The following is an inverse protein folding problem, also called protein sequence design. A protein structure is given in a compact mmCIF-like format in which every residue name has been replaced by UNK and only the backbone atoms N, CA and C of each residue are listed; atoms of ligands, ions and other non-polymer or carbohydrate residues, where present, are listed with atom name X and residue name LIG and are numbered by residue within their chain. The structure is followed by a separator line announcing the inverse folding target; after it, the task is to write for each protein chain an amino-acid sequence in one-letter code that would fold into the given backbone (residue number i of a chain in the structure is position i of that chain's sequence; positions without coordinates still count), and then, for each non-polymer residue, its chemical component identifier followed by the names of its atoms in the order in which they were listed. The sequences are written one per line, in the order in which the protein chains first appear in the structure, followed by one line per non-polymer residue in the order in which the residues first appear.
data_IF_230338240364
#
_entry.id   IF_230338240364
#
_cell.length_a   1.000
_cell.length_b   1.000
_cell.length_c   1.000
_cell.angle_alpha   90.00
_cell.angle_beta   90.00
_cell.angle_gamma   90.00
#
_symmetry.space_group_name_H-M   'P 1'
#
loop_
_entity.id
_entity.type
_entity.pdbx_description
1 polymer ?
#
# COMPACT_ATOMS: atom_id res chain seq x y z
N UNK A 1 22.79 81.09 -22.70
CA UNK A 1 23.04 80.30 -24.53
C UNK A 1 21.76 80.57 -24.89
N UNK A 2 21.12 81.85 -25.79
CA UNK A 2 19.87 82.21 -26.28
C UNK A 2 19.71 81.30 -27.71
N UNK A 3 18.98 80.43 -27.26
CA UNK A 3 18.55 79.32 -28.83
C UNK A 3 17.66 80.00 -29.66
N UNK A 4 18.23 80.75 -31.14
CA UNK A 4 17.07 81.47 -31.88
C UNK A 4 15.90 80.55 -32.45
N UNK A 5 14.90 81.05 -32.43
CA UNK A 5 13.86 79.98 -33.05
C UNK A 5 14.30 79.66 -34.41
N UNK A 6 14.25 78.38 -34.53
CA UNK A 6 14.30 77.91 -35.99
C UNK A 6 13.03 78.40 -37.03
N UNK A 7 12.97 79.32 -37.60
CA UNK A 7 12.05 79.87 -38.77
C UNK A 7 12.08 78.89 -39.73
N UNK A 8 11.24 77.43 -39.23
CA UNK A 8 10.76 76.34 -39.99
C UNK A 8 9.50 76.21 -41.07
N UNK A 9 10.12 76.33 -42.47
CA UNK A 9 9.11 76.75 -43.48
C UNK A 9 8.20 75.43 -43.16
N UNK A 10 7.14 75.87 -44.05
CA UNK A 10 5.57 74.65 -43.61
C UNK A 10 5.98 73.16 -44.12
N UNK A 11 7.00 73.09 -45.12
CA UNK A 11 7.38 72.45 -45.47
C UNK A 11 8.57 71.47 -44.26
N UNK A 12 9.41 72.01 -43.51
CA UNK A 12 10.26 71.52 -42.61
C UNK A 12 9.24 71.35 -41.46
N UNK A 13 8.02 72.11 -41.10
CA UNK A 13 7.25 71.71 -40.24
C UNK A 13 6.35 70.35 -40.49
N UNK A 14 5.82 69.85 -41.05
CA UNK A 14 5.35 68.77 -41.72
C UNK A 14 6.62 67.69 -41.75
N UNK A 15 7.54 67.75 -41.99
CA UNK A 15 8.35 66.64 -42.18
C UNK A 15 8.97 66.13 -40.84
N UNK A 16 9.32 67.23 -39.57
CA UNK A 16 9.32 67.08 -38.23
C UNK A 16 7.86 66.51 -37.36
N UNK A 17 6.59 66.57 -37.95
CA UNK A 17 5.73 65.80 -37.23
C UNK A 17 5.14 64.19 -38.08
N UNK A 18 6.14 64.23 -39.19
CA UNK A 18 5.99 62.69 -39.64
C UNK A 18 7.10 62.11 -39.34
N UNK A 19 8.06 62.79 -39.01
CA UNK A 19 9.56 62.10 -38.18
C UNK A 19 9.09 61.60 -36.97
N UNK A 20 8.82 62.85 -36.00
CA UNK A 20 7.85 62.04 -34.16
C UNK A 20 6.85 61.27 -34.66
N UNK A 21 5.71 60.81 -35.38
CA UNK A 21 5.27 59.99 -35.53
C UNK A 21 5.96 58.82 -35.92
N UNK A 22 6.83 58.73 -36.80
CA UNK A 22 7.47 57.80 -37.18
C UNK A 22 8.10 56.79 -36.08
N UNK A 23 9.07 57.91 -35.20
CA UNK A 23 9.66 57.52 -34.19
C UNK A 23 8.84 56.91 -32.81
N UNK A 24 7.42 57.51 -32.85
CA UNK A 24 6.52 56.86 -31.88
C UNK A 24 6.18 55.46 -32.12
N UNK A 25 5.96 55.17 -33.62
CA UNK A 25 5.61 54.04 -34.51
C UNK A 25 6.86 52.98 -34.09
N UNK A 26 7.69 53.75 -34.07
CA UNK A 26 9.39 52.53 -34.05
C UNK A 26 9.61 52.37 -32.62
N UNK A 27 9.16 53.40 -31.42
CA UNK A 27 9.15 52.92 -30.02
C UNK A 27 7.71 51.70 -29.68
N UNK A 28 6.95 52.30 -30.33
CA UNK A 28 5.79 51.38 -29.69
C UNK A 28 6.13 50.13 -30.62
N UNK A 29 6.19 50.05 -31.69
CA UNK A 29 6.65 48.53 -32.54
C UNK A 29 7.78 48.06 -31.33
N UNK A 30 8.96 48.46 -31.49
CA UNK A 30 10.08 48.06 -30.20
C UNK A 30 9.81 47.15 -28.97
N UNK A 31 8.85 48.25 -28.43
CA UNK A 31 7.98 47.70 -27.27
C UNK A 31 6.97 46.95 -27.18
N UNK A 32 6.16 46.57 -28.29
CA UNK A 32 5.90 45.40 -27.94
C UNK A 32 6.48 43.94 -28.31
N UNK A 33 7.45 44.16 -29.17
CA UNK A 33 8.25 43.00 -29.72
C UNK A 33 9.36 42.26 -28.46
N UNK A 34 9.39 43.64 -27.53
CA UNK A 34 9.75 43.18 -25.99
C UNK A 34 9.45 42.46 -25.31
N UNK A 35 7.88 43.10 -24.90
CA UNK A 35 6.63 42.27 -24.63
C UNK A 35 6.20 40.90 -25.23
N UNK A 36 6.12 41.21 -26.75
CA UNK A 36 6.03 39.58 -27.15
C UNK A 36 6.72 38.86 -27.26
N UNK A 37 8.25 38.79 -27.11
CA UNK A 37 9.58 38.03 -26.92
C UNK A 37 8.99 37.14 -25.06
N UNK A 38 9.27 38.12 -24.22
CA UNK A 38 8.71 37.64 -23.00
C UNK A 38 7.49 36.95 -22.78
N UNK A 39 6.81 37.28 -23.24
CA UNK A 39 5.22 36.64 -23.13
C UNK A 39 5.53 35.42 -23.85
N UNK A 40 5.87 35.14 -25.30
CA UNK A 40 6.78 34.27 -25.85
C UNK A 40 7.64 33.02 -25.38
N UNK A 41 8.43 33.46 -24.90
CA UNK A 41 9.65 32.77 -23.45
C UNK A 41 8.59 31.84 -22.26
N UNK A 42 7.55 32.72 -21.76
CA UNK A 42 6.73 32.48 -20.96
C UNK A 42 5.77 31.27 -21.00
N UNK A 43 4.94 31.47 -22.25
CA UNK A 43 3.97 30.49 -22.81
C UNK A 43 4.55 28.92 -23.05
N UNK A 44 5.85 29.12 -24.59
CA UNK A 44 6.57 28.17 -23.97
C UNK A 44 6.87 27.35 -23.03
N UNK A 45 7.53 27.84 -21.83
CA UNK A 45 7.42 27.12 -20.67
C UNK A 45 6.28 26.53 -19.86
N UNK A 46 5.14 27.30 -20.10
CA UNK A 46 4.23 26.72 -20.07
C UNK A 46 3.50 25.53 -20.47
N UNK A 47 3.59 25.27 -21.89
CA UNK A 47 3.05 24.64 -22.49
C UNK A 47 4.24 23.28 -22.93
N UNK A 48 5.56 23.50 -22.89
CA UNK A 48 6.22 22.60 -23.01
C UNK A 48 7.28 21.71 -21.66
N UNK A 49 6.40 22.56 -20.56
CA UNK A 49 7.21 22.14 -19.39
C UNK A 49 6.11 21.71 -18.39
N UNK A 50 5.04 22.94 -17.98
CA UNK A 50 4.48 22.47 -17.02
C UNK A 50 3.38 21.96 -17.05
N UNK A 51 2.67 22.00 -17.89
CA UNK A 51 1.44 21.53 -18.72
C UNK A 51 1.72 19.88 -18.62
N UNK A 52 3.07 19.24 -19.49
CA UNK A 52 2.89 17.62 -19.45
C UNK A 52 3.22 17.44 -17.79
N UNK A 53 4.22 18.09 -17.08
CA UNK A 53 4.48 17.53 -15.66
C UNK A 53 3.04 17.68 -14.90
N UNK A 54 2.52 18.47 -14.77
CA UNK A 54 1.29 18.55 -14.20
C UNK A 54 0.72 17.24 -14.14
N UNK A 55 0.33 16.85 -15.29
CA UNK A 55 0.01 15.46 -16.25
C UNK A 55 0.56 14.45 -15.33
N UNK A 56 1.72 14.18 -15.54
CA UNK A 56 2.82 13.30 -15.13
C UNK A 56 1.88 13.06 -13.39
N UNK A 57 2.66 14.14 -12.80
CA UNK A 57 2.37 14.06 -11.00
C UNK A 57 0.75 13.63 -11.16
N UNK A 58 -0.54 14.50 -12.12
CA UNK A 58 -1.55 13.75 -11.68
C UNK A 58 -1.81 12.01 -12.16
N UNK A 59 -1.37 11.84 -12.85
CA UNK A 59 -1.13 10.24 -12.88
C UNK A 59 -0.57 9.80 -12.12
N UNK A 60 0.85 10.10 -11.74
CA UNK A 60 1.04 9.58 -10.56
C UNK A 60 0.35 9.23 -9.13
N UNK A 61 -0.44 10.45 -9.00
CA UNK A 61 -1.52 10.23 -7.80
C UNK A 61 -2.67 8.76 -7.83
N UNK A 62 -2.82 8.77 -9.11
CA UNK A 62 -4.15 8.30 -9.45
C UNK A 62 -3.79 6.62 -9.24
N UNK A 63 -2.10 6.42 -10.12
CA UNK A 63 -1.63 4.95 -9.64
C UNK A 63 -1.16 4.70 -8.32
N UNK A 64 -1.03 5.77 -7.48
CA UNK A 64 -0.74 5.42 -5.96
C UNK A 64 -2.29 5.25 -5.59
N UNK A 65 -3.21 5.65 -5.80
CA UNK A 65 -4.66 5.26 -5.84
C UNK A 65 -4.34 3.87 -5.35
N UNK A 66 -4.65 3.26 -6.67
CA UNK A 66 -4.66 1.94 -7.16
C UNK A 66 -4.18 1.32 -6.13
N UNK A 67 -2.60 1.25 -5.65
CA UNK A 67 -1.83 0.81 -4.70
C UNK A 67 -2.67 0.68 -3.58
N UNK A 68 -3.10 2.09 -2.88
CA UNK A 68 -3.97 1.97 -1.61
C UNK A 68 -5.23 1.38 -1.56
N UNK A 69 -5.57 1.16 -2.84
CA UNK A 69 -7.08 0.47 -2.69
C UNK A 69 -6.86 -1.28 -2.98
N UNK A 70 -5.87 -1.49 -3.92
CA UNK A 70 -5.54 -3.12 -3.82
C UNK A 70 -4.82 -3.70 -3.00
N UNK A 71 -4.00 -2.84 -2.01
CA UNK A 71 -3.24 -3.66 -0.93
C UNK A 71 -3.85 -4.20 0.22
N UNK A 72 -4.89 -3.93 0.81
CA UNK A 72 -5.72 -4.05 2.19
C UNK A 72 -6.60 -5.56 1.34
N UNK A 73 -6.67 -5.49 0.16
CA UNK A 73 -7.21 -6.29 -0.22
C UNK A 73 -6.74 -7.84 -0.25
N UNK A 74 -5.23 -7.65 -0.75
CA UNK A 74 -4.15 -8.89 -0.15
C UNK A 74 -4.63 -9.46 1.19
N UNK A 75 -4.74 -8.78 2.07
CA UNK A 75 -4.96 -9.85 3.58
C UNK A 75 -6.73 -10.21 3.21
N UNK A 76 -7.09 -9.67 2.93
CA UNK A 76 -8.70 -10.35 2.58
C UNK A 76 -8.95 -11.29 1.77
N UNK A 77 -8.14 -11.76 0.50
CA UNK A 77 -8.16 -13.39 -0.42
C UNK A 77 -8.15 -14.42 0.19
N UNK A 78 -9.59 -14.88 0.10
CA UNK A 78 -9.63 -16.47 0.01
C UNK A 78 -9.31 -17.58 -0.81
N UNK A 79 -8.49 -17.20 -1.59
CA UNK A 79 -7.73 -18.62 -2.04
C UNK A 79 -6.52 -17.88 -3.29
N UNK A 80 -5.39 -18.44 -3.44
CA UNK A 80 -4.44 -18.22 -3.86
C UNK A 80 -4.19 -17.95 -5.33
N UNK A 81 -5.25 -18.41 -5.93
CA UNK A 81 -5.38 -18.14 -7.03
C UNK A 81 -6.05 -15.96 -7.76
N UNK A 82 -6.79 -15.65 -6.44
CA UNK A 82 -7.09 -14.61 -5.86
C UNK A 82 -6.13 -13.68 -5.13
N UNK A 83 -5.50 -13.82 -4.60
CA UNK A 83 -4.16 -14.01 -4.64
C UNK A 83 -3.38 -12.99 -5.37
N UNK A 84 -2.64 -14.17 -6.49
CA UNK A 84 -2.22 -13.92 -7.75
C UNK A 84 -2.35 -12.99 -8.52
N UNK A 85 -3.94 -12.63 -8.90
CA UNK A 85 -4.50 -11.80 -9.44
C UNK A 85 -4.06 -10.49 -8.83
N UNK A 86 -4.31 -10.02 -7.26
CA UNK A 86 -4.21 -8.81 -6.84
C UNK A 86 -3.22 -8.57 -6.58
N UNK A 87 -2.08 -9.47 -6.61
CA UNK A 87 -0.91 -8.59 -6.84
C UNK A 87 0.23 -8.90 -7.72
N UNK A 88 -0.70 -8.97 -9.23
CA UNK A 88 -0.77 -8.72 -10.29
C UNK A 88 -0.61 -7.34 -10.66
N UNK A 89 -1.91 -6.43 -9.81
CA UNK A 89 -2.57 -5.68 -10.36
C UNK A 89 -1.61 -4.67 -8.98
N UNK A 90 -1.11 -5.01 -8.10
CA UNK A 90 -0.34 -4.28 -7.57
C UNK A 90 1.06 -4.21 -7.93
N UNK A 91 1.74 -5.06 -8.54
CA UNK A 91 2.87 -4.86 -8.97
C UNK A 91 2.91 -4.31 -10.69
N UNK A 92 1.48 -4.21 -11.28
CA UNK A 92 1.54 -3.72 -12.52
C UNK A 92 1.34 -1.91 -11.88
N UNK A 93 0.83 -1.98 -10.79
CA UNK A 93 0.92 -0.11 -10.70
C UNK A 93 1.95 0.00 -10.02
N UNK A 94 2.67 -0.53 -9.41
CA UNK A 94 4.18 0.01 -8.60
C UNK A 94 4.86 -0.03 -9.38
N UNK A 95 5.35 -0.89 -10.67
CA UNK A 95 6.00 -0.52 -12.02
C UNK A 95 5.65 0.90 -12.83
N UNK A 96 4.07 1.15 -12.88
CA UNK A 96 4.03 2.52 -13.40
C UNK A 96 3.88 3.31 -12.68
N UNK A 97 3.66 3.06 -11.53
CA UNK A 97 4.66 4.46 -10.92
C UNK A 97 5.96 4.72 -10.44
N UNK A 98 6.73 4.24 -10.64
CA UNK A 98 8.07 3.61 -10.92
C UNK A 98 8.52 4.23 -12.07
N UNK A 99 7.98 3.77 -13.05
CA UNK A 99 8.47 4.76 -14.48
C UNK A 99 7.34 6.15 -14.61
N UNK A 100 6.69 6.10 -13.91
CA UNK A 100 6.19 7.83 -14.16
C UNK A 100 7.33 8.47 -12.89
N UNK A 101 7.37 8.42 -12.28
CA UNK A 101 8.89 8.90 -10.95
C UNK A 101 9.64 9.14 -11.86
N UNK A 102 10.19 8.48 -13.08
CA UNK A 102 11.24 8.47 -13.75
C UNK A 102 11.37 9.36 -14.63
N UNK A 103 10.44 9.72 -15.18
CA UNK A 103 9.65 10.36 -16.30
C UNK A 103 9.64 12.31 -15.81
N UNK A 104 9.50 12.18 -14.08
CA UNK A 104 9.63 13.45 -14.10
C UNK A 104 10.91 13.88 -14.38
N UNK A 105 10.85 15.75 -14.75
CA UNK A 105 11.95 16.34 -15.52
C UNK A 105 12.63 16.42 -14.10
N UNK A 106 14.00 16.61 -14.12
CA UNK A 106 15.29 17.26 -13.04
C UNK A 106 15.00 18.85 -12.64
N UNK A 107 14.18 19.58 -13.11
CA UNK A 107 13.96 20.53 -12.96
C UNK A 107 13.23 20.92 -11.66
N UNK A 108 12.47 19.46 -11.61
CA UNK A 108 11.98 19.33 -10.07
C UNK A 108 12.87 18.88 -9.37
N UNK A 109 13.45 19.85 -8.67
CA UNK A 109 14.29 19.86 -7.72
C UNK A 109 14.92 18.23 -7.22
N UNK A 110 16.41 18.18 -7.71
CA UNK A 110 17.15 16.95 -8.10
C UNK A 110 16.41 15.41 -6.87
N UNK A 111 16.45 16.02 -5.66
CA UNK A 111 16.37 15.23 -4.71
C UNK A 111 15.33 14.46 -4.33
N UNK A 112 14.25 15.37 -5.11
CA UNK A 112 12.94 14.96 -5.02
C UNK A 112 12.22 13.43 -5.56
N UNK A 113 12.57 13.11 -6.99
CA UNK A 113 12.34 11.94 -7.74
C UNK A 113 13.37 11.45 -6.73
N UNK A 114 14.39 10.70 -6.45
CA UNK A 114 15.36 10.33 -5.67
C UNK A 114 14.48 9.74 -4.75
N UNK A 115 14.23 10.46 -3.69
CA UNK A 115 13.23 10.05 -2.49
C UNK A 115 11.64 9.57 -2.77
N UNK A 116 10.71 9.93 -3.61
CA UNK A 116 9.96 8.97 -4.16
C UNK A 116 10.17 7.79 -4.61
N UNK A 117 11.19 7.77 -5.29
CA UNK A 117 11.82 6.01 -5.80
C UNK A 117 12.32 5.64 -4.73
N UNK A 118 12.88 6.22 -3.67
CA UNK A 118 13.20 5.16 -2.44
C UNK A 118 12.52 4.92 -1.32
N UNK A 119 11.86 5.50 -1.62
CA UNK A 119 9.74 5.20 -0.68
C UNK A 119 8.84 4.65 -1.44
N UNK A 120 9.20 4.45 -2.70
CA UNK A 120 8.40 3.47 -3.41
C UNK A 120 9.33 2.07 -3.57
N UNK A 121 10.68 1.69 -3.20
CA UNK A 121 10.84 0.42 -3.11
C UNK A 121 10.73 -0.28 -1.44
N UNK A 122 10.61 0.98 -0.91
CA UNK A 122 9.94 0.62 0.76
C UNK A 122 8.38 0.16 0.68
N UNK A 123 7.89 0.89 0.18
CA UNK A 123 6.48 0.18 -0.04
C UNK A 123 6.17 -0.99 -0.91
N UNK A 124 7.41 -1.47 -2.24
CA UNK A 124 6.97 -2.62 -2.69
C UNK A 124 7.75 -3.65 -1.95
N UNK A 125 8.67 -3.33 -1.16
CA UNK A 125 9.17 -4.21 -0.06
C UNK A 125 8.26 -4.90 1.30
N UNK A 126 7.49 -4.29 1.73
CA UNK A 126 6.84 -4.37 2.50
C UNK A 126 5.35 -5.04 2.09
N UNK A 127 5.10 -4.75 0.93
CA UNK A 127 3.90 -5.05 0.30
C UNK A 127 4.30 -6.65 -0.77
N UNK A 128 5.62 -6.74 -0.97
CA UNK A 128 6.29 -8.06 -1.15
C UNK A 128 6.27 -9.55 0.05
N UNK A 129 6.71 -8.43 1.17
CA UNK A 129 6.42 -9.66 2.23
C UNK A 129 4.91 -9.90 2.82
N UNK A 130 4.24 -8.63 3.20
CA UNK A 130 2.88 -9.10 2.83
C UNK A 130 2.50 -10.05 1.93
N UNK A 131 2.78 -10.05 1.20
CA UNK A 131 2.44 -11.09 -0.19
C UNK A 131 2.80 -12.49 0.25
N UNK A 132 3.94 -12.60 0.31
CA UNK A 132 4.58 -14.02 0.49
C UNK A 132 3.42 -14.32 2.05
N UNK A 133 3.73 -13.88 3.10
CA UNK A 133 2.55 -14.47 4.32
C UNK A 133 1.73 -14.49 3.87
N UNK A 134 0.81 -14.07 2.84
CA UNK A 134 -0.61 -14.31 2.55
C UNK A 134 -0.30 -15.86 1.90
N UNK A 135 0.95 -16.29 0.95
CA UNK A 135 1.33 -17.56 0.17
C UNK A 135 1.14 -18.50 1.55
N UNK A 136 1.90 -18.08 2.29
CA UNK A 136 2.44 -18.55 3.43
C UNK A 136 1.11 -19.21 4.54
N UNK A 137 0.22 -18.21 4.56
CA UNK A 137 -1.41 -18.35 5.07
C UNK A 137 -2.23 -19.43 4.46
N UNK A 138 -1.57 -19.73 3.23
CA UNK A 138 -2.17 -20.77 2.21
C UNK A 138 -2.02 -21.96 2.45
N UNK A 139 -0.66 -22.46 2.57
CA UNK A 139 0.02 -23.50 2.79
C UNK A 139 0.23 -23.73 3.99
N UNK A 140 0.23 -23.15 4.86
CA UNK A 140 0.33 -23.08 6.97
C UNK A 140 -1.26 -23.92 6.56
N UNK A 141 -2.64 -23.14 5.94
CA UNK A 141 -3.93 -23.98 5.55
C UNK A 141 -4.40 -24.77 5.17
N UNK A 142 -3.63 -25.74 4.21
CA UNK A 142 -3.62 -26.65 3.22
C UNK A 142 -3.41 -27.61 4.39
N UNK A 143 -1.78 -27.40 5.01
CA UNK A 143 -1.08 -28.70 5.80
C UNK A 143 -2.03 -28.70 7.01
N UNK A 144 -2.34 -27.90 7.61
CA UNK A 144 -3.33 -27.96 8.93
C UNK A 144 -4.85 -28.70 8.26
N UNK A 145 -5.53 -28.66 7.27
CA UNK A 145 -6.54 -29.31 6.98
C UNK A 145 -5.88 -30.88 6.73
N UNK A 146 -4.91 -31.13 5.84
CA UNK A 146 -4.43 -32.68 5.85
C UNK A 146 -3.88 -33.31 7.30
N UNK A 147 -3.38 -32.70 7.91
CA UNK A 147 -2.97 -33.09 9.30
C UNK A 147 -4.17 -33.47 10.18
N UNK A 148 -5.27 -32.76 10.08
CA UNK A 148 -6.58 -32.67 10.82
C UNK A 148 -7.13 -33.72 10.10
N UNK A 149 -7.50 -34.05 9.00
CA UNK A 149 -7.83 -35.64 8.57
C UNK A 149 -6.73 -36.44 8.58
N UNK A 150 -5.84 -36.56 8.59
CA UNK A 150 -4.64 -37.39 9.11
C UNK A 150 -4.85 -37.86 10.63
N UNK A 151 -5.42 -37.13 11.42
CA UNK A 151 -5.66 -37.25 12.82
C UNK A 151 -7.10 -37.61 13.22
N UNK A 152 -7.76 -37.53 12.30
CA UNK A 152 -9.09 -37.93 12.09
C UNK A 152 -9.78 -39.76 12.03
N UNK A 153 -8.27 -40.04 10.66
CA UNK A 153 -8.18 -41.42 10.29
C UNK A 153 -7.88 -42.14 11.67
N UNK A 154 -6.19 -42.07 11.87
CA UNK A 154 -5.48 -42.27 13.40
C UNK A 154 -6.01 -42.94 14.13
N UNK A 155 -7.44 -41.48 14.64
CA UNK A 155 -8.56 -41.65 15.71
C UNK A 155 -9.48 -42.99 15.29
N UNK A 156 -9.75 -42.94 14.20
CA UNK A 156 -10.74 -43.85 13.96
C UNK A 156 -10.68 -45.26 14.03
N UNK A 157 -8.85 -45.60 13.11
CA UNK A 157 -7.80 -46.42 13.09
C UNK A 157 -7.62 -47.45 14.86
N UNK A 158 -7.73 -46.35 15.87
CA UNK A 158 -8.04 -46.70 17.05
C UNK A 158 -8.84 -47.00 17.84
N UNK A 159 -9.92 -46.47 17.16
CA UNK A 159 -11.26 -46.53 18.00
C UNK A 159 -11.28 -48.51 17.26
N UNK A 160 -11.04 -48.25 16.19
CA UNK A 160 -10.98 -50.22 15.56
C UNK A 160 -10.33 -50.99 16.35
N UNK A 161 -9.53 -50.23 16.74
CA UNK A 161 -8.19 -51.58 17.41
C UNK A 161 -8.79 -51.39 18.99
N UNK A 162 -8.93 -50.60 19.59
CA UNK A 162 -9.20 -50.77 20.88
C UNK A 162 -10.75 -51.68 21.21
N UNK A 163 -11.53 -50.95 20.56
CA UNK A 163 -12.89 -51.37 20.88
C UNK A 163 -13.31 -53.08 20.94
N UNK A 164 -12.66 -53.77 19.94
CA UNK A 164 -12.99 -55.06 20.14
C UNK A 164 -12.23 -55.80 21.39
N UNK A 165 -10.89 -55.06 21.60
CA UNK A 165 -9.92 -55.46 22.92
C UNK A 165 -10.96 -55.12 23.74
N UNK A 166 -11.74 -54.22 24.23
CA UNK A 166 -12.73 -53.84 25.49
C UNK A 166 -13.56 -55.08 25.53
N UNK A 167 -14.12 -55.26 24.64
CA UNK A 167 -15.08 -56.52 23.92
C UNK A 167 -14.99 -58.08 24.45
N UNK A 168 -13.71 -58.33 24.27
CA UNK A 168 -13.05 -59.46 24.01
C UNK A 168 -12.64 -60.10 25.61
N UNK A 169 -12.37 -58.74 26.04
CA UNK A 169 -11.55 -58.37 28.25
C UNK A 169 -13.14 -58.73 28.36
N UNK A 170 -14.43 -57.88 28.31
CA UNK A 170 -15.87 -58.11 28.84
C UNK A 170 -16.33 -59.57 28.57
N UNK A 171 -15.90 -59.95 27.30
CA UNK A 171 -16.50 -61.75 27.29
C UNK A 171 -15.37 -62.96 27.66
N UNK A 172 -14.31 -62.28 28.44
CA UNK A 172 -13.77 -63.66 29.02
C UNK A 172 -14.11 -62.59 31.09
N UNK A 173 -14.21 -61.39 31.09
CA UNK A 173 -15.20 -62.06 32.88
C UNK A 173 -16.11 -62.65 32.66
N UNK A 174 -17.38 -62.33 31.72
CA UNK A 174 -18.07 -63.07 32.08
C UNK A 174 -17.67 -64.67 32.10
N UNK A 175 -16.77 -65.04 31.01
CA UNK A 175 -16.68 -66.26 31.19
C UNK A 175 -16.07 -66.53 32.87
N UNK A 176 -14.96 -66.08 33.11
CA UNK A 176 -14.31 -66.20 34.47
C UNK A 176 -15.04 -66.53 35.52
N UNK A 177 -15.96 -65.33 35.61
CA UNK A 177 -17.50 -65.25 36.72
C UNK A 177 -17.91 -66.24 36.77
N UNK A 178 -18.76 -66.99 35.45
CA UNK A 178 -19.50 -67.95 35.33
C UNK A 178 -18.53 -69.13 35.81
N UNK A 179 -17.56 -69.40 35.14
CA UNK A 179 -16.84 -70.80 35.93
C UNK A 179 -16.33 -70.56 37.48
N UNK A 180 -16.30 -69.30 38.24
CA UNK A 180 -16.09 -69.52 39.27
C UNK A 180 -17.40 -69.74 40.28
N UNK A 181 -18.09 -69.50 39.69
CA UNK A 181 -19.42 -70.09 40.18
C UNK A 181 -19.70 -71.59 40.50
N UNK A 182 -19.15 -72.66 39.48
CA UNK A 182 -19.44 -73.45 39.20
C UNK A 182 -18.26 -74.42 39.56
N UNK A 183 -16.84 -73.48 39.70
CA UNK A 183 -16.13 -74.44 40.32
C UNK A 183 -15.95 -74.93 41.89
N UNK A 184 -14.97 -76.13 42.05
CA UNK A 184 -14.76 -76.44 43.45
C UNK A 184 -14.05 -75.17 44.33
N UNK A 185 -14.26 -75.14 45.03
CA UNK A 185 -13.82 -74.42 46.56
C UNK A 185 -12.16 -74.14 46.48
N UNK A 186 -11.06 -75.02 46.03
CA UNK A 186 -9.70 -75.04 45.37
C UNK A 186 -9.04 -74.74 44.58
N UNK A 187 -10.15 -74.49 43.48
CA UNK A 187 -10.21 -73.96 42.03
C UNK A 187 -10.27 -72.61 41.88
N UNK A 188 -11.13 -72.21 42.79
CA UNK A 188 -11.96 -70.63 42.82
C UNK A 188 -10.58 -69.55 42.80
N UNK A 189 -9.82 -69.53 43.59
CA UNK A 189 -8.10 -69.28 44.08
C UNK A 189 -8.12 -68.51 42.73
N UNK A 190 -7.48 -69.42 41.25
CA UNK A 190 -7.01 -69.05 40.28
C UNK A 190 -7.38 -68.64 39.29
N UNK A 191 -8.99 -69.47 39.65
CA UNK A 191 -9.70 -68.06 38.40
C UNK A 191 -10.40 -66.81 39.08
N UNK A 192 -10.17 -66.63 40.43
CA UNK A 192 -10.10 -65.36 40.94
C UNK A 192 -8.96 -64.18 40.45
N UNK A 193 -7.64 -65.17 40.47
CA UNK A 193 -6.30 -64.17 40.01
C UNK A 193 -6.24 -63.28 38.04
N UNK A 194 -7.33 -64.95 37.37
CA UNK A 194 -7.52 -64.51 36.33
C UNK A 194 -8.51 -63.62 35.53
N UNK A 195 -9.26 -63.48 36.67
CA UNK A 195 -10.97 -62.45 36.79
C UNK A 195 -10.19 -61.11 36.92
N UNK A 196 -9.28 -61.10 37.87
CA UNK A 196 -8.69 -59.56 38.45
C UNK A 196 -7.38 -59.14 37.22
N UNK A 197 -6.88 -60.17 36.73
CA UNK A 197 -6.10 -59.63 35.47
C UNK A 197 -6.59 -59.38 34.34
N UNK A 198 -8.30 -59.78 33.81
CA UNK A 198 -8.98 -59.47 32.90
C UNK A 198 -10.07 -58.28 33.36
N UNK A 199 -10.19 -58.04 34.63
CA UNK A 199 -10.41 -56.99 35.06
C UNK A 199 -9.97 -54.81 35.12
N UNK A 200 -8.51 -55.43 35.47
CA UNK A 200 -7.03 -54.37 35.58
C UNK A 200 -6.84 -54.14 33.49
N UNK A 201 -7.00 -54.96 33.17
CA UNK A 201 -6.75 -55.14 31.47
C UNK A 201 -8.13 -54.22 30.89
N UNK A 202 -9.02 -54.43 31.50
CA UNK A 202 -10.72 -53.89 30.58
C UNK A 202 -10.05 -52.23 31.50
N UNK A 203 -9.97 -51.68 32.28
CA UNK A 203 -9.84 -50.76 33.03
C UNK A 203 -8.47 -50.09 32.40
N UNK A 204 -7.44 -50.42 32.49
CA UNK A 204 -6.37 -49.89 31.81
C UNK A 204 -6.54 -49.45 30.07
N UNK A 205 -7.55 -50.60 29.17
CA UNK A 205 -8.19 -50.45 28.01
C UNK A 205 -9.09 -48.72 27.81
N UNK A 206 -10.29 -49.00 28.82
CA UNK A 206 -10.94 -47.98 28.78
C UNK A 206 -10.76 -46.31 29.41
N UNK A 207 -9.68 -46.50 30.17
CA UNK A 207 -8.98 -45.19 31.03
C UNK A 207 -8.05 -45.20 29.01
N UNK A 208 -7.23 -45.54 28.66
CA UNK A 208 -6.30 -45.67 27.47
C UNK A 208 -7.51 -44.62 26.31
N UNK A 209 -8.72 -45.90 26.04
CA UNK A 209 -9.79 -44.99 25.00
C UNK A 209 -9.95 -43.84 25.48
N UNK A 210 -10.43 -43.27 26.54
CA UNK A 210 -10.77 -42.24 27.31
C UNK A 210 -9.64 -40.46 27.08
N UNK A 211 -8.26 -40.90 27.41
CA UNK A 211 -7.57 -40.26 27.30
C UNK A 211 -6.82 -39.94 26.25
N UNK A 212 -7.22 -41.25 24.93
CA UNK A 212 -7.04 -40.74 23.69
C UNK A 212 -8.28 -39.87 23.32
N UNK A 213 -9.51 -39.98 23.54
CA UNK A 213 -10.31 -39.23 23.16
C UNK A 213 -10.19 -37.98 23.56
N UNK A 214 -10.29 -37.39 24.58
CA UNK A 214 -9.27 -35.59 25.36
C UNK A 214 -8.39 -35.52 24.65
N UNK A 215 -6.98 -36.31 24.30
CA UNK A 215 -6.40 -35.70 23.28
C UNK A 215 -6.93 -35.26 22.01
N UNK A 216 -7.60 -35.91 21.33
CA UNK A 216 -7.86 -35.88 20.07
C UNK A 216 -8.82 -34.80 20.29
N UNK A 217 -9.61 -34.67 20.96
CA UNK A 217 -10.66 -33.39 21.55
C UNK A 217 -10.01 -32.49 21.56
N UNK A 218 -9.26 -32.26 22.21
CA UNK A 218 -8.01 -31.16 22.58
C UNK A 218 -7.18 -30.46 21.40
N UNK A 219 -6.37 -31.81 20.22
CA UNK A 219 -5.95 -30.97 19.14
C UNK A 219 -6.99 -30.96 18.30
N UNK A 220 -8.37 -31.03 18.19
CA UNK A 220 -8.96 -30.29 17.31
C UNK A 220 -9.57 -28.88 17.91
N UNK A 221 -9.56 -28.84 19.02
CA UNK A 221 -9.73 -27.83 19.53
C UNK A 221 -8.39 -26.79 19.59
N UNK A 222 -7.51 -26.70 19.98
CA UNK A 222 -6.34 -26.27 19.37
C UNK A 222 -6.39 -25.48 18.27
N UNK A 223 -6.84 -25.78 17.26
CA UNK A 223 -7.34 -24.95 15.61
C UNK A 223 -8.29 -23.40 16.18
N UNK A 224 -8.89 -23.66 17.10
CA UNK A 224 -9.68 -22.18 17.19
C UNK A 224 -9.26 -21.75 18.37
N UNK A 225 -7.87 -21.87 18.88
CA UNK A 225 -7.04 -21.18 20.27
C UNK A 225 -6.57 -19.74 19.27
N UNK A 226 -7.46 -18.47 19.81
CA UNK A 226 -6.80 -17.52 19.11
C UNK A 226 -5.76 -16.83 19.82
N UNK A 227 -5.18 -17.05 21.39
CA UNK A 227 -4.15 -16.62 21.80
C UNK A 227 -2.69 -17.68 21.83
N UNK A 228 -1.48 -17.00 22.01
CA UNK A 228 -0.39 -18.36 22.21
C UNK A 228 -0.37 -18.51 23.50
N UNK A 229 -0.47 -17.99 24.55
CA UNK A 229 -0.85 -18.19 26.12
C UNK A 229 -1.72 -19.26 26.15
N UNK A 230 -2.72 -19.05 25.71
CA UNK A 230 -3.70 -20.29 25.76
C UNK A 230 -3.12 -21.73 24.68
N UNK A 231 -2.66 -21.79 23.81
CA UNK A 231 -1.82 -22.65 23.23
C UNK A 231 -0.56 -23.59 23.79
N UNK A 232 0.24 -22.21 24.74
CA UNK A 232 1.52 -22.89 25.26
C UNK A 232 0.52 -23.67 26.65
N UNK A 233 -0.65 -23.09 27.34
CA UNK A 233 -0.89 -23.85 28.21
C UNK A 233 -1.52 -25.22 27.60
N UNK A 234 -1.93 -25.36 26.59
CA UNK A 234 -2.77 -26.54 25.96
C UNK A 234 -1.68 -27.16 25.93
N UNK A 235 -0.17 -27.40 25.31
CA UNK A 235 0.49 -27.41 24.89
C UNK A 235 1.47 -28.52 26.22
N UNK A 236 1.30 -27.55 27.55
CA UNK A 236 1.92 -28.26 28.65
C UNK A 236 1.21 -29.13 28.87
N UNK A 237 -0.48 -29.09 29.08
CA UNK A 237 -1.18 -29.88 29.59
C UNK A 237 -0.84 -31.36 28.47
N UNK A 238 -1.08 -31.29 27.40
CA UNK A 238 -0.59 -32.59 26.86
C UNK A 238 0.72 -33.16 27.33
N UNK A 239 2.32 -31.91 27.19
CA UNK A 239 3.12 -32.89 27.59
C UNK A 239 3.03 -33.42 29.21
N UNK A 240 1.87 -33.42 30.07
CA UNK A 240 1.77 -33.99 31.24
C UNK A 240 1.56 -35.42 31.13
N UNK A 241 0.45 -35.40 30.01
CA UNK A 241 -0.18 -36.24 29.90
C UNK A 241 0.58 -37.95 28.72
N UNK A 242 1.08 -37.18 27.88
CA UNK A 242 2.50 -37.98 27.06
C UNK A 242 2.49 -39.12 28.09
N UNK A 243 3.47 -38.93 29.00
CA UNK A 243 4.02 -39.71 30.20
C UNK A 243 3.03 -40.88 30.62
N UNK A 244 1.68 -40.39 31.03
CA UNK A 244 0.63 -41.17 31.37
C UNK A 244 0.26 -42.17 30.14
N UNK A 245 0.02 -41.64 29.25
CA UNK A 245 -0.49 -42.41 28.08
C UNK A 245 1.06 -43.59 27.72
N UNK A 246 1.79 -43.26 27.67
CA UNK A 246 3.38 -44.32 27.49
C UNK A 246 3.21 -45.03 28.51
N UNK A 247 2.78 -44.91 29.64
CA UNK A 247 2.81 -46.10 30.93
C UNK A 247 1.58 -47.24 30.51
N UNK A 248 0.43 -46.83 30.17
CA UNK A 248 -0.77 -47.05 30.17
C UNK A 248 -0.74 -47.96 28.80
N UNK A 249 0.03 -47.69 27.71
CA UNK A 249 0.73 -48.47 26.24
C UNK A 249 1.35 -49.63 26.68
N UNK A 250 2.36 -48.99 27.92
CA UNK A 250 3.24 -50.13 28.18
C UNK A 250 2.96 -51.37 29.30
N UNK A 251 1.77 -51.16 30.15
CA UNK A 251 1.20 -51.93 30.45
C UNK A 251 0.18 -52.85 30.04
N UNK A 252 -0.20 -51.91 28.87
CA UNK A 252 -1.22 -53.39 27.84
C UNK A 252 -0.55 -53.67 26.87
N UNK A 253 0.61 -53.52 26.52
CA UNK A 253 1.56 -54.11 25.22
C UNK A 253 2.47 -55.06 25.79
N UNK A 254 2.17 -55.81 26.88
CA UNK A 254 3.19 -56.86 27.35
C UNK A 254 3.11 -57.87 26.40
N UNK A 255 1.83 -58.03 25.54
CA UNK A 255 1.24 -59.32 24.91
C UNK A 255 0.92 -58.82 23.44
N UNK A 256 1.40 -59.59 22.73
CA UNK A 256 2.08 -59.87 21.04
C UNK A 256 0.14 -58.87 20.39
N UNK A 257 -0.80 -59.74 21.37
CA UNK A 257 -1.87 -59.34 20.67
C UNK A 257 -2.48 -57.54 20.99
N UNK A 258 -1.24 -56.25 21.65
CA UNK A 258 -1.34 -55.30 21.46
C UNK A 258 -0.54 -54.41 20.78
N UNK A 259 0.29 -54.93 20.04
CA UNK A 259 1.23 -54.45 19.55
C UNK A 259 0.11 -53.17 18.33
N UNK A 260 -0.62 -53.60 17.68
CA UNK A 260 -0.98 -52.78 16.39
C UNK A 260 -2.13 -51.35 17.42
N UNK A 261 -2.87 -51.85 18.83
CA UNK A 261 -2.50 -50.65 19.58
C UNK A 261 -2.14 -49.66 19.58
N UNK A 262 -0.57 -49.89 20.38
CA UNK A 262 0.20 -49.34 20.61
C UNK A 262 0.90 -48.53 19.36
N UNK A 263 1.29 -49.32 18.24
CA UNK A 263 1.49 -48.05 17.08
C UNK A 263 0.15 -47.16 17.08
N UNK A 264 -0.70 -47.40 16.85
CA UNK A 264 -1.91 -46.57 16.99
C UNK A 264 -1.99 -45.78 17.49
N UNK A 265 -1.70 -45.75 18.65
CA UNK A 265 -1.46 -44.51 19.69
C UNK A 265 -0.03 -43.77 19.49
N UNK A 266 0.69 -44.42 19.06
CA UNK A 266 2.04 -43.59 18.78
C UNK A 266 1.72 -42.95 17.77
N UNK A 267 0.99 -42.98 16.81
CA UNK A 267 0.47 -42.55 15.58
C UNK A 267 -0.43 -41.24 15.99
N UNK A 268 -1.08 -41.63 16.87
CA UNK A 268 -2.15 -39.99 17.28
C UNK A 268 -0.96 -38.88 17.85
N UNK A 269 -0.13 -40.13 19.05
CA UNK A 269 0.74 -38.79 20.14
C UNK A 269 1.95 -38.14 18.55
N UNK A 270 1.85 -38.14 17.76
CA UNK A 270 3.02 -37.76 16.63
C UNK A 270 2.64 -36.68 16.49
N UNK A 271 1.14 -36.23 16.00
CA UNK A 271 0.79 -34.82 15.92
C UNK A 271 0.86 -34.10 16.65
N UNK A 272 1.35 -34.24 18.26
CA UNK A 272 1.65 -33.14 19.08
C UNK A 272 3.25 -32.60 19.02
N UNK A 273 4.10 -33.57 18.40
CA UNK A 273 5.45 -33.14 18.74
C UNK A 273 5.43 -32.97 17.11
N UNK A 274 7.01 -32.05 17.04
CA UNK A 274 7.63 -31.98 15.96
C UNK A 274 7.56 -31.13 15.15
N UNK A 275 8.80 -30.73 13.85
CA UNK A 275 8.34 -29.33 13.14
C UNK A 275 7.14 -29.63 12.31
N UNK A 276 6.04 -28.95 11.70
CA UNK A 276 4.63 -29.33 11.27
C UNK A 276 3.17 -29.91 12.22
N UNK A 277 3.67 -30.16 13.54
CA UNK A 277 2.70 -30.25 14.65
C UNK A 277 1.37 -29.53 14.96
N UNK A 278 0.02 -30.12 15.07
CA UNK A 278 -0.88 -28.90 15.34
C UNK A 278 -0.60 -28.02 16.11
N UNK A 279 0.56 -27.79 16.63
CA UNK A 279 0.46 -27.05 17.68
C UNK A 279 1.67 -26.09 17.38
N UNK A 280 2.63 -26.36 16.11
CA UNK A 280 3.37 -25.68 15.42
C UNK A 280 2.77 -24.88 13.93
N UNK A 281 1.63 -26.06 13.64
CA UNK A 281 1.01 -25.05 13.07
C UNK A 281 0.32 -23.90 13.20
N UNK A 282 -0.51 -24.26 14.22
CA UNK A 282 -1.57 -23.26 15.09
C UNK A 282 -0.65 -22.15 15.44
N UNK A 283 0.53 -22.53 15.92
CA UNK A 283 1.36 -21.25 16.30
C UNK A 283 1.51 -20.20 15.36
N UNK A 284 2.54 -21.13 14.27
CA UNK A 284 2.91 -20.18 13.40
C UNK A 284 1.86 -19.48 12.33
N UNK A 285 0.35 -19.64 12.41
CA UNK A 285 -0.13 -18.78 11.77
C UNK A 285 -0.87 -17.81 12.74
N UNK A 286 -1.03 -18.13 14.04
CA UNK A 286 -0.82 -16.83 15.01
C UNK A 286 0.30 -15.89 14.56
N UNK A 287 1.47 -16.45 14.89
CA UNK A 287 2.66 -15.30 14.16
C UNK A 287 2.44 -14.71 12.98
N UNK A 288 2.19 -15.30 12.12
CA UNK A 288 1.61 -14.80 10.83
C UNK A 288 0.53 -13.80 10.98
N UNK A 289 -0.69 -13.92 11.13
CA UNK A 289 -1.66 -13.11 11.19
C UNK A 289 -1.33 -11.80 12.14
N UNK A 290 -0.30 -11.92 13.45
CA UNK A 290 0.53 -10.57 13.80
C UNK A 290 1.09 -9.38 12.83
N UNK A 291 2.14 -10.38 12.37
CA UNK A 291 3.17 -9.91 10.99
C UNK A 291 2.53 -9.57 9.91
N UNK A 292 1.24 -9.61 9.18
CA UNK A 292 0.26 -9.16 8.54
C UNK A 292 -0.51 -8.58 9.11
N UNK A 293 -0.63 -8.23 10.59
CA UNK A 293 -1.05 -7.14 10.93
C UNK A 293 -0.45 -5.96 10.74
N UNK A 294 1.33 -6.13 11.33
CA UNK A 294 2.44 -5.21 10.85
C UNK A 294 2.54 -4.82 10.04
N UNK A 295 2.88 -5.80 9.06
CA UNK A 295 2.94 -5.43 7.46
C UNK A 295 1.92 -4.41 6.89
N UNK A 296 0.66 -4.52 7.28
CA UNK A 296 -0.02 -3.89 6.22
C UNK A 296 -0.27 -2.69 7.41
N UNK A 297 -0.21 -2.42 8.43
CA UNK A 297 -0.21 -0.94 9.08
C UNK A 297 1.02 0.16 8.82
N UNK A 298 2.14 -1.10 8.48
CA UNK A 298 3.64 0.22 7.66
C UNK A 298 3.03 0.36 6.05
N UNK A 299 2.73 -0.80 5.85
CA UNK A 299 2.22 -0.09 4.00
C UNK A 299 1.27 0.71 3.86
N UNK A 300 0.07 1.22 4.79
CA UNK A 300 -0.85 2.22 4.76
C UNK A 300 0.08 3.32 5.22
N UNK A 301 0.91 3.49 6.16
CA UNK A 301 1.51 4.32 6.48
C UNK A 301 2.68 4.95 5.60
N UNK A 302 3.49 4.40 4.87
CA UNK A 302 4.38 4.34 3.73
C UNK A 302 3.42 4.76 2.67
N UNK A 303 2.15 4.03 1.91
CA UNK A 303 1.08 4.56 1.01
C UNK A 303 0.47 6.47 1.30
N UNK A 304 0.46 6.12 2.78
CA UNK A 304 -0.31 7.82 3.21
C UNK A 304 0.64 8.66 2.86
N UNK A 305 2.17 8.65 3.17
CA UNK A 305 2.90 9.20 3.07
C UNK A 305 3.66 9.97 1.95
N UNK A 306 3.90 8.71 1.61
CA UNK A 306 3.88 8.49 -0.60
C UNK A 306 2.71 9.44 -1.17
N UNK A 307 1.69 9.12 -0.64
CA UNK A 307 0.35 10.13 -1.36
C UNK A 307 0.75 11.44 -0.96
N UNK A 308 0.47 11.43 0.09
CA UNK A 308 0.93 13.14 0.87
C UNK A 308 1.61 13.75 -0.10
N UNK A 309 2.95 13.62 -0.58
CA UNK A 309 4.01 13.90 -0.86
C UNK A 309 3.70 14.25 -2.69
N UNK A 310 3.49 13.52 -2.94
CA UNK A 310 2.96 13.13 -4.38
C UNK A 310 1.26 14.35 -4.76
N UNK A 311 0.87 14.26 -3.87
CA UNK A 311 -0.35 15.60 -3.45
C UNK A 311 0.17 16.92 -3.43
N UNK A 312 1.07 17.20 -2.75
CA UNK A 312 2.03 18.43 -1.96
C UNK A 312 2.44 18.73 -3.73
N UNK A 313 3.26 18.00 -3.75
CA UNK A 313 4.16 17.94 -5.67
C UNK A 313 3.52 18.49 -6.62
N UNK A 314 1.78 17.67 -6.90
CA UNK A 314 1.23 18.17 -8.11
C UNK A 314 0.24 19.43 -7.70
N UNK A 315 0.34 20.03 -6.46
CA UNK A 315 -0.30 21.57 -5.51
C UNK A 315 0.52 22.60 -6.03
N UNK A 316 1.99 22.06 -5.78
CA UNK A 316 3.09 22.99 -5.95
C UNK A 316 3.12 23.10 -7.11
N UNK A 317 2.90 22.52 -8.26
CA UNK A 317 3.14 22.38 -9.89
C UNK A 317 2.01 23.40 -10.32
N UNK A 318 0.60 22.78 -9.41
CA UNK A 318 -0.74 23.45 -9.95
C UNK A 318 -0.62 25.33 -9.83
N UNK A 319 0.25 25.23 -8.79
CA UNK A 319 0.01 26.88 -7.80
C UNK A 319 1.61 27.57 -8.81
N UNK A 320 2.27 27.02 -8.67
CA UNK A 320 3.37 27.71 -10.05
C UNK A 320 2.72 27.97 -11.46
N UNK A 321 2.10 27.11 -12.00
CA UNK A 321 2.32 27.28 -13.24
C UNK A 321 0.62 28.18 -13.43
N UNK A 322 0.06 28.41 -12.32
CA UNK A 322 -1.07 29.91 -11.98
C UNK A 322 -0.39 31.22 -11.54
N UNK A 323 0.41 30.88 -10.88
CA UNK A 323 1.44 32.55 -10.82
C UNK A 323 2.21 32.59 -11.81
N UNK A 324 2.79 31.51 -12.79
CA UNK A 324 3.60 31.84 -13.62
C UNK A 324 2.76 32.72 -14.69
N UNK A 325 0.96 32.20 -14.76
CA UNK A 325 -0.38 32.77 -15.90
C UNK A 325 -0.31 33.99 -15.33
N UNK A 326 -0.51 34.21 -14.06
CA UNK A 326 -1.03 35.69 -13.48
C UNK A 326 -0.20 36.51 -14.06
N UNK A 327 1.61 36.08 -13.63
CA UNK A 327 2.66 37.21 -14.26
C UNK A 327 2.47 37.29 -15.33
N UNK A 328 2.32 36.64 -16.47
CA UNK A 328 2.07 36.80 -17.83
C UNK A 328 0.94 37.80 -18.21
N UNK A 329 -0.67 37.72 -17.13
CA UNK A 329 -1.55 38.48 -17.29
C UNK A 329 -1.12 39.98 -16.96
N UNK A 330 -0.07 40.05 -16.08
CA UNK A 330 -0.06 41.42 -15.57
C UNK A 330 0.80 42.23 -16.87
N UNK A 331 2.20 40.95 -17.71
CA UNK A 331 2.44 41.72 -18.83
C UNK A 331 1.59 42.02 -19.60
N UNK A 332 0.62 41.30 -20.16
CA UNK A 332 -0.32 41.44 -21.34
C UNK A 332 -0.97 42.85 -21.10
N UNK A 333 -1.24 43.10 -19.65
CA UNK A 333 -2.22 44.52 -19.26
C UNK A 333 -1.15 45.65 -19.31
N UNK A 334 0.21 45.37 -18.61
CA UNK A 334 1.27 46.59 -19.36
C UNK A 334 1.70 46.78 -20.42
N UNK A 335 1.92 46.05 -21.63
CA UNK A 335 1.84 46.09 -22.97
C UNK A 335 0.57 46.65 -23.21
N UNK A 336 -0.56 46.10 -23.17
CA UNK A 336 -1.98 46.85 -23.31
C UNK A 336 -1.43 48.12 -23.01
N UNK A 337 -1.42 48.72 -22.08
CA UNK A 337 -1.22 49.97 -21.47
C UNK A 337 -0.26 51.34 -22.28
N UNK A 338 0.91 49.98 -22.43
CA UNK A 338 1.90 51.15 -23.55
C UNK A 338 1.64 51.17 -24.95
N UNK A 339 0.76 50.17 -25.78
CA UNK A 339 0.02 50.60 -26.72
C UNK A 339 -0.42 51.55 -26.76
N UNK A 340 -1.77 51.34 -25.60
CA UNK A 340 -2.65 52.67 -25.65
C UNK A 340 -2.23 54.11 -25.37
N UNK A 341 -1.13 53.76 -24.44
CA UNK A 341 -0.14 55.16 -24.18
C UNK A 341 0.17 55.81 -25.52
N UNK A 342 1.05 55.10 -26.13
CA UNK A 342 1.83 55.24 -27.39
C UNK A 342 0.52 55.71 -28.48
N UNK A 343 -0.38 55.23 -28.61
CA UNK A 343 -1.60 55.69 -29.79
C UNK A 343 -2.50 57.10 -29.33
N UNK A 344 -2.39 57.26 -27.47
CA UNK A 344 -2.73 58.45 -27.15
C UNK A 344 -2.09 59.61 -27.14
N UNK A 345 -0.55 59.30 -27.14
CA UNK A 345 0.52 60.13 -27.63
C UNK A 345 0.40 60.50 -28.82
N UNK A 346 0.18 59.68 -29.67
CA UNK A 346 0.45 59.94 -31.42
C UNK A 346 -0.52 61.07 -31.62
N UNK A 347 -1.69 60.92 -31.18
CA UNK A 347 -2.85 61.45 -31.60
C UNK A 347 -2.68 63.20 -30.90
N UNK A 348 -2.19 63.11 -29.66
CA UNK A 348 -2.43 64.61 -28.98
C UNK A 348 -1.02 65.33 -29.75
N UNK A 349 0.04 64.86 -30.25
CA UNK A 349 0.95 65.37 -31.06
C UNK A 349 0.87 65.74 -32.20
N UNK A 350 -0.49 65.01 -32.53
CA UNK A 350 -0.46 65.45 -34.18
C UNK A 350 -1.92 66.38 -33.59
N UNK A 351 -2.36 66.80 -33.20
CA UNK A 351 -3.22 67.86 -32.84
C UNK A 351 -2.60 69.32 -32.17
N UNK A 352 -1.56 68.89 -31.98
CA UNK A 352 -0.81 69.84 -31.18
C UNK A 352 -0.16 70.49 -32.19
N UNK A 353 0.09 69.66 -33.25
CA UNK A 353 0.85 70.32 -34.53
C UNK A 353 -0.36 71.00 -35.53
N UNK A 354 -1.25 70.57 -35.61
CA UNK A 354 -2.48 70.95 -36.19
C UNK A 354 -2.82 72.57 -35.49
N UNK A 355 -2.95 72.38 -34.15
CA UNK A 355 -3.26 73.45 -33.61
C UNK A 355 -1.97 75.11 -33.94
N UNK A 356 -0.84 74.32 -33.79
CA UNK A 356 0.38 75.17 -33.69
C UNK A 356 0.17 75.88 -35.08
N UNK A 357 -0.34 75.14 -36.41
CA UNK A 357 -0.07 75.50 -37.60
C UNK A 357 -1.33 76.32 -38.26
N UNK A 358 -2.50 75.95 -37.23
CA UNK A 358 -3.86 76.62 -37.59
C UNK A 358 -3.15 78.18 -36.60
N UNK A 359 -2.66 78.32 -35.68
CA UNK A 359 -2.81 79.21 -34.58
C UNK A 359 -1.21 79.47 -34.57
N UNK A 360 -0.93 80.48 -35.55
CA UNK A 360 0.57 81.17 -35.26
C UNK A 360 0.66 82.47 -34.46
N UNK A 361 1.10 82.59 -33.47
CA UNK A 361 1.33 83.27 -32.13
C UNK A 361 1.08 84.61 -32.91
N UNK A 362 0.56 85.61 -32.79
CA UNK A 362 1.08 86.68 -32.80
C UNK A 362 1.46 87.11 -32.03
N UNK A 363 2.89 87.97 -32.64
CA UNK A 363 3.74 88.77 -31.97
C UNK A 363 4.93 89.56 -32.33
N UNK A 364 4.26 90.58 -33.11
CA UNK A 364 5.15 91.49 -33.90
C UNK A 364 4.63 93.10 -34.28
N UNK A 365 4.52 93.83 -33.21
CA UNK A 365 4.02 95.10 -32.94
C UNK A 365 5.32 95.95 -32.82
N UNK A 366 6.33 96.14 -33.68
CA UNK A 366 7.13 96.98 -33.93
C UNK A 366 6.78 98.59 -34.10
N UNK A 367 7.27 99.11 -33.13
CA UNK A 367 6.95 100.72 -33.30
C UNK A 367 7.66 101.26 -34.69
N UNK A 368 7.34 102.16 -35.22
CA UNK A 368 8.03 102.89 -36.08
C UNK A 368 7.41 104.41 -35.30
N UNK A 369 8.70 104.95 -35.11
CA UNK A 369 8.92 106.67 -35.24
C UNK A 369 8.90 106.90 -36.49
N UNK A 370 8.26 108.16 -36.96
CA UNK A 370 9.38 108.79 -37.45
C UNK A 370 8.60 109.90 -38.46
N UNK A 371 7.77 111.10 -38.59
CA UNK A 371 7.79 112.71 -39.47
C UNK A 371 7.39 112.32 -40.65
N UNK A 372 6.16 113.53 -40.78
CA UNK A 372 6.72 115.05 -41.86
C UNK A 372 5.45 115.34 -41.78
N UNK A 373 5.21 116.81 -41.98
CA UNK A 373 4.73 117.92 -41.92
C UNK A 373 3.21 118.08 -42.29
N UNK A 374 2.82 118.90 -41.24
CA UNK A 374 1.96 120.09 -41.51
C UNK A 374 1.14 120.57 -41.04
#
# INVERSE_FOLDING_TARGET
MNINPLKFGIRGKLFLAFGIIALITLISSSSSWFAYQRLSESFDKIITNDLPTISLASELNFKTGEIISNAPILVNVTSERARKTVWQNVQTSLKETGDLIRELPNYIDDMKPKILSTQLNDISFELDKLNNNIRTKFEIKELNRDYNDSLKWAHADFLDEIDPLINDTQFYIQIHYSRIKQAPSDEQGDLFIKLNKELAQRDALLQLKSSINLLVGRLFRNSNTDLLKELDHNLNYVNEIKPQLNNLIKDVSNDEHFLSLSQSVKGIISFVDGRFSLFDLRRKQLVLRNENQISLNKSRILLSDFQSQTFDLTSKLKKQAIVQSNQNNKLIQFSRLMLVSASIGSVLIAILIIFRVQFPAPWGVECSHEQIYS
#
